data_IF_801439182932
#
_entry.id   IF_801439182932
#
_cell.length_a   1.000
_cell.length_b   1.000
_cell.length_c   1.000
_cell.angle_alpha   90.00
_cell.angle_beta   90.00
_cell.angle_gamma   90.00
#
_symmetry.space_group_name_H-M   'P 1'
#
loop_
_entity.id
_entity.type
_entity.pdbx_description
1 polymer ?
#
# COMPACT_ATOMS: atom_id res chain seq x y z
N UNK A 1 -30.37 -58.39 -9.95
CA UNK A 1 -29.17 -59.51 -10.66
C UNK A 1 -27.73 -58.85 -10.27
N UNK A 2 -27.33 -59.84 -9.55
CA UNK A 2 -26.02 -59.80 -9.61
C UNK A 2 -24.57 -59.70 -10.70
N UNK A 3 -23.53 -59.24 -11.05
CA UNK A 3 -21.84 -59.31 -10.79
C UNK A 3 -21.31 -58.30 -11.00
N UNK A 4 -20.45 -57.66 -10.04
CA UNK A 4 -19.12 -58.69 -9.73
C UNK A 4 -17.97 -58.34 -11.08
N UNK A 5 -17.06 -57.73 -10.24
CA UNK A 5 -15.28 -57.56 -11.04
C UNK A 5 -14.71 -56.78 -9.98
N UNK A 6 -14.14 -57.88 -9.11
CA UNK A 6 -12.96 -57.87 -8.26
C UNK A 6 -11.62 -58.15 -8.92
N UNK A 7 -10.67 -57.20 -8.75
CA UNK A 7 -9.18 -57.15 -8.52
C UNK A 7 -8.15 -57.95 -9.57
N UNK A 8 -7.14 -57.20 -9.71
CA UNK A 8 -5.57 -57.87 -9.44
C UNK A 8 -4.53 -56.87 -8.71
N UNK A 9 -3.74 -57.24 -8.15
CA UNK A 9 -2.82 -56.65 -7.46
C UNK A 9 -1.79 -57.17 -7.84
N UNK A 10 -0.86 -56.21 -7.48
CA UNK A 10 0.48 -56.26 -7.52
C UNK A 10 1.51 -57.80 -7.04
N UNK A 11 2.57 -57.55 -7.65
CA UNK A 11 3.40 -58.83 -6.86
C UNK A 11 4.89 -57.95 -7.71
N UNK A 12 5.91 -58.17 -6.26
CA UNK A 12 6.90 -57.86 -6.24
C UNK A 12 8.16 -58.86 -6.29
N UNK A 13 9.52 -58.06 -6.51
CA UNK A 13 10.66 -59.04 -5.66
C UNK A 13 12.13 -58.51 -6.67
N UNK A 14 12.82 -58.66 -6.19
CA UNK A 14 13.35 -58.18 -4.57
C UNK A 14 14.84 -57.26 -5.10
N UNK A 15 15.57 -57.10 -3.77
CA UNK A 15 16.77 -56.44 -3.21
C UNK A 15 17.84 -57.29 -3.63
N UNK A 16 19.01 -56.85 -3.61
CA UNK A 16 20.55 -57.29 -2.91
C UNK A 16 21.15 -55.79 -2.95
N UNK A 17 21.68 -55.78 -1.11
CA UNK A 17 22.50 -54.98 -1.08
C UNK A 17 24.35 -55.27 -1.22
N UNK A 18 25.70 -54.63 -1.77
CA UNK A 18 26.41 -55.28 -1.34
C UNK A 18 27.60 -54.10 -2.05
N UNK A 19 28.70 -53.66 -0.71
CA UNK A 19 30.08 -53.14 -1.64
C UNK A 19 31.18 -52.66 -2.11
N UNK A 20 31.31 -51.68 -1.84
CA UNK A 20 32.65 -51.26 -2.34
C UNK A 20 33.80 -51.77 -3.01
N UNK A 21 34.32 -50.28 -4.03
CA UNK A 21 35.50 -51.34 -4.34
C UNK A 21 35.81 -50.04 -5.76
N UNK A 22 37.15 -49.59 -5.30
CA UNK A 22 38.18 -48.40 -6.21
C UNK A 22 38.50 -49.06 -7.50
N UNK A 23 38.98 -48.67 -7.99
CA UNK A 23 40.10 -48.54 -9.12
C UNK A 23 40.15 -48.20 -10.49
N UNK A 24 40.15 -47.37 -11.05
CA UNK A 24 40.26 -46.90 -12.32
C UNK A 24 42.22 -47.38 -12.34
N UNK A 25 42.91 -47.63 -13.85
CA UNK A 25 43.14 -47.07 -14.57
C UNK A 25 43.53 -46.90 -15.79
N UNK A 26 43.55 -45.94 -16.48
CA UNK A 26 43.87 -45.40 -17.53
C UNK A 26 44.19 -46.38 -18.70
N UNK A 27 43.90 -46.22 -20.34
CA UNK A 27 44.49 -46.34 -21.03
C UNK A 27 43.28 -45.03 -22.42
N UNK A 28 44.23 -44.31 -22.53
CA UNK A 28 44.09 -43.25 -23.50
C UNK A 28 44.52 -43.69 -24.93
N UNK A 29 44.31 -44.28 -25.44
CA UNK A 29 45.09 -44.17 -27.35
C UNK A 29 44.07 -44.41 -28.66
N UNK A 30 44.31 -43.15 -29.33
CA UNK A 30 43.92 -43.51 -30.77
C UNK A 30 42.58 -42.89 -31.43
N UNK A 31 42.49 -41.91 -31.95
CA UNK A 31 42.00 -41.05 -33.30
C UNK A 31 40.58 -41.03 -33.89
N UNK A 32 40.21 -40.72 -35.08
CA UNK A 32 39.41 -39.76 -34.86
C UNK A 32 38.48 -40.29 -36.10
N UNK A 33 37.02 -40.06 -35.88
CA UNK A 33 35.62 -40.22 -36.32
C UNK A 33 34.66 -38.81 -36.01
N UNK A 34 34.25 -38.56 -36.97
CA UNK A 34 33.32 -37.39 -36.78
C UNK A 34 31.73 -37.67 -36.40
N UNK A 35 31.96 -37.83 -34.52
CA UNK A 35 30.67 -38.03 -34.08
C UNK A 35 29.84 -36.69 -34.25
N UNK A 36 28.76 -36.55 -34.48
CA UNK A 36 27.72 -35.35 -34.53
C UNK A 36 27.64 -35.81 -33.13
N UNK A 37 28.00 -34.95 -32.10
CA UNK A 37 27.63 -35.05 -30.92
C UNK A 37 25.82 -33.98 -30.86
N UNK A 38 25.18 -35.10 -30.79
CA UNK A 38 23.72 -34.22 -30.42
C UNK A 38 23.56 -33.86 -28.79
N UNK A 39 23.76 -32.64 -28.91
CA UNK A 39 23.87 -32.26 -27.64
C UNK A 39 22.38 -32.40 -27.25
N UNK A 40 21.71 -33.45 -26.47
CA UNK A 40 21.05 -33.71 -25.57
C UNK A 40 20.67 -32.94 -24.46
N UNK A 41 20.66 -31.26 -24.48
CA UNK A 41 20.52 -30.91 -23.08
C UNK A 41 19.62 -31.17 -22.04
N UNK A 42 20.10 -32.05 -21.09
CA UNK A 42 19.23 -32.29 -20.11
C UNK A 42 18.13 -31.10 -20.18
N UNK A 43 17.00 -30.76 -20.19
CA UNK A 43 15.75 -30.16 -19.65
C UNK A 43 16.13 -30.19 -18.25
N UNK A 44 17.22 -28.89 -17.69
CA UNK A 44 17.10 -28.83 -16.50
C UNK A 44 15.53 -28.53 -15.47
N UNK A 45 15.11 -28.96 -15.00
CA UNK A 45 13.48 -28.81 -14.63
C UNK A 45 13.80 -27.38 -13.99
N UNK A 46 12.74 -26.54 -14.62
CA UNK A 46 12.50 -25.15 -14.63
C UNK A 46 12.56 -25.14 -12.87
N UNK A 47 13.07 -24.78 -12.26
CA UNK A 47 13.36 -24.96 -10.31
C UNK A 47 11.41 -23.88 -10.51
N UNK A 48 10.54 -24.50 -9.83
CA UNK A 48 9.43 -23.73 -9.34
C UNK A 48 9.63 -22.94 -8.91
N UNK A 49 10.07 -21.62 -8.65
CA UNK A 49 10.27 -20.48 -7.67
C UNK A 49 8.62 -19.86 -7.08
N UNK A 50 8.50 -20.43 -6.60
CA UNK A 50 7.03 -20.27 -5.60
C UNK A 50 7.33 -18.70 -5.08
N UNK A 51 6.88 -17.93 -5.28
CA UNK A 51 6.88 -16.45 -4.63
C UNK A 51 5.90 -16.56 -3.94
N UNK A 52 5.76 -16.58 -2.24
CA UNK A 52 4.89 -16.82 -1.72
C UNK A 52 4.84 -15.96 -0.47
N UNK A 53 5.80 -14.74 -0.65
CA UNK A 53 5.81 -13.55 0.09
C UNK A 53 4.82 -12.41 -0.48
N UNK A 54 3.93 -12.05 0.34
CA UNK A 54 2.81 -10.90 0.27
C UNK A 54 2.85 -9.50 1.08
N UNK A 55 4.57 -9.77 1.36
CA UNK A 55 5.09 -8.78 2.43
C UNK A 55 6.13 -7.49 1.79
N UNK A 56 6.23 -7.80 0.83
CA UNK A 56 6.70 -6.32 -0.34
C UNK A 56 6.01 -5.79 -1.52
N UNK A 57 6.29 -4.42 -1.37
CA UNK A 57 5.27 -3.82 -2.51
C UNK A 57 6.36 -2.57 -3.43
N UNK A 58 6.26 -2.82 -4.68
CA UNK A 58 6.64 -1.90 -5.76
C UNK A 58 7.86 -3.33 -6.53
N UNK A 59 8.55 -2.66 -7.49
CA UNK A 59 9.51 -3.50 -8.07
C UNK A 59 10.94 -2.72 -8.53
N UNK A 60 10.68 -1.38 -8.42
CA UNK A 60 11.92 -0.63 -8.23
C UNK A 60 12.28 0.31 -7.39
N UNK A 61 11.52 1.09 -6.79
CA UNK A 61 11.08 1.05 -5.34
C UNK A 61 10.48 0.06 -4.79
N UNK A 62 11.03 -0.76 -3.88
CA UNK A 62 11.02 -1.83 -3.36
C UNK A 62 10.86 -1.82 -2.03
N UNK A 63 9.35 -1.61 -1.13
CA UNK A 63 9.06 -1.49 0.44
C UNK A 63 8.82 -2.80 0.73
N UNK A 64 9.82 -3.96 1.65
CA UNK A 64 9.35 -4.55 2.37
C UNK A 64 8.61 -4.26 3.57
N UNK A 65 8.03 -4.75 4.39
CA UNK A 65 7.59 -4.79 5.46
C UNK A 65 7.75 -5.66 6.22
N UNK A 66 8.04 -5.40 8.11
CA UNK A 66 7.86 -6.09 9.24
C UNK A 66 7.01 -5.71 10.56
N UNK A 67 7.33 -7.01 11.34
CA UNK A 67 6.58 -6.37 12.52
C UNK A 67 5.27 -7.01 12.87
N UNK A 68 5.13 -7.45 14.06
CA UNK A 68 3.68 -7.20 14.39
C UNK A 68 3.20 -6.07 15.61
N UNK A 69 1.92 -6.24 15.82
CA UNK A 69 1.70 -4.82 16.86
C UNK A 69 2.15 -4.96 17.98
N UNK A 70 1.93 -6.25 18.30
CA UNK A 70 2.84 -6.45 19.42
C UNK A 70 3.52 -7.42 19.65
N UNK A 71 4.88 -7.36 19.20
CA UNK A 71 5.87 -7.62 19.20
C UNK A 71 6.88 -6.30 19.27
N UNK A 72 8.40 -6.36 19.22
CA UNK A 72 9.21 -5.46 19.67
C UNK A 72 9.41 -4.10 18.79
N UNK A 73 8.79 -4.38 17.49
CA UNK A 73 8.40 -3.07 17.08
C UNK A 73 8.24 -3.62 15.70
N UNK A 74 7.43 -2.33 14.76
CA UNK A 74 7.30 -2.54 13.26
C UNK A 74 8.22 -1.80 12.67
N UNK A 75 8.42 -2.07 10.95
CA UNK A 75 8.97 -1.31 10.69
C UNK A 75 9.30 -1.64 8.87
N UNK A 76 9.76 -0.99 7.96
CA UNK A 76 10.11 -1.80 6.38
C UNK A 76 11.52 -1.42 6.01
N UNK A 77 12.08 -2.02 5.08
CA UNK A 77 13.00 -2.29 4.19
C UNK A 77 12.76 -1.86 2.85
N UNK A 78 13.27 -0.33 2.42
CA UNK A 78 13.28 0.46 1.57
C UNK A 78 14.51 0.07 0.83
N UNK A 79 14.14 -0.34 -0.56
CA UNK A 79 14.88 -0.87 -1.69
C UNK A 79 15.05 -0.32 -2.98
N UNK A 80 15.92 -0.09 -3.89
CA UNK A 80 16.15 1.05 -4.71
C UNK A 80 16.08 2.33 -4.94
N UNK A 81 15.61 2.89 -3.32
CA UNK A 81 15.71 4.39 -3.10
C UNK A 81 16.86 5.47 -3.76
N UNK A 82 16.96 6.31 -4.59
CA UNK A 82 17.42 6.76 -5.84
C UNK A 82 19.13 7.44 -4.19
N UNK A 83 20.00 7.70 -4.79
CA UNK A 83 21.36 8.18 -3.95
C UNK A 83 20.89 9.67 -4.28
N UNK A 84 21.59 10.57 -3.14
CA UNK A 84 21.81 11.48 -3.07
C UNK A 84 20.96 12.64 -2.13
N UNK A 85 19.77 11.97 -2.09
CA UNK A 85 18.40 13.01 -1.64
C UNK A 85 18.84 12.98 0.56
N UNK A 86 18.63 14.33 0.61
CA UNK A 86 18.11 14.40 2.04
C UNK A 86 17.52 14.24 2.26
N UNK A 87 17.94 13.11 3.33
CA UNK A 87 16.69 12.19 4.40
C UNK A 87 17.10 12.32 5.90
N UNK A 88 16.44 12.64 6.92
CA UNK A 88 16.11 12.48 8.23
C UNK A 88 15.04 12.20 8.69
N UNK A 89 14.90 11.47 9.80
CA UNK A 89 14.13 10.63 10.58
C UNK A 89 12.73 11.71 10.78
N UNK A 90 13.07 13.10 10.69
CA UNK A 90 12.03 14.60 10.79
C UNK A 90 11.29 14.40 9.42
N UNK A 91 11.59 13.95 8.36
CA UNK A 91 11.00 14.01 7.10
C UNK A 91 9.43 12.54 7.05
N UNK A 92 10.10 11.83 7.99
CA UNK A 92 9.17 10.74 7.82
C UNK A 92 8.37 10.70 9.16
N UNK A 93 9.17 11.70 9.89
CA UNK A 93 7.46 11.94 11.30
C UNK A 93 6.76 12.40 10.72
N UNK A 94 6.79 13.65 9.95
CA UNK A 94 5.94 14.38 9.91
C UNK A 94 4.34 13.86 9.88
N UNK A 95 4.44 12.37 8.22
CA UNK A 95 3.29 11.72 8.23
C UNK A 95 3.14 10.92 8.95
N UNK A 96 4.14 10.38 9.71
CA UNK A 96 4.14 9.39 10.53
C UNK A 96 2.97 9.92 12.05
N UNK A 97 3.65 10.96 12.51
CA UNK A 97 2.56 11.79 13.13
C UNK A 97 0.85 12.06 12.39
N UNK A 98 1.07 12.40 11.11
CA UNK A 98 -0.18 12.85 11.02
C UNK A 98 -0.92 11.19 10.93
N UNK A 99 -0.50 10.15 10.99
CA UNK A 99 -1.05 8.81 11.29
C UNK A 99 -2.11 8.72 12.62
N UNK A 100 -1.35 9.20 13.40
CA UNK A 100 -1.73 9.27 14.83
C UNK A 100 -2.88 10.63 14.95
N UNK A 101 -4.18 10.00 15.02
CA UNK A 101 -4.77 11.34 15.36
C UNK A 101 -4.89 11.76 16.22
N UNK A 102 -4.09 12.64 17.03
CA UNK A 102 -3.12 13.29 17.95
C UNK A 102 -4.53 14.65 18.01
N UNK A 103 -5.13 14.75 18.98
CA UNK A 103 -5.94 15.78 19.30
C UNK A 103 -5.08 17.08 19.73
N UNK A 104 -4.81 17.42 19.03
CA UNK A 104 -3.95 19.01 19.52
C UNK A 104 -4.52 19.76 20.51
N UNK A 105 -5.63 19.69 21.01
CA UNK A 105 -6.16 20.63 21.55
C UNK A 105 -6.90 19.94 23.02
N UNK A 106 -6.96 20.15 24.03
CA UNK A 106 -7.65 19.68 25.29
C UNK A 106 -9.54 19.79 25.09
N UNK A 107 -9.60 18.71 25.16
CA UNK A 107 -11.40 18.49 25.09
C UNK A 107 -11.77 17.75 24.10
N UNK A 108 -11.00 18.22 22.84
CA UNK A 108 -11.96 16.98 22.17
C UNK A 108 -11.42 15.75 21.34
N UNK A 109 -11.05 15.18 22.22
CA UNK A 109 -10.75 13.72 22.44
C UNK A 109 -11.75 12.54 22.07
N UNK A 110 -13.10 12.98 21.51
CA UNK A 110 -14.08 12.07 21.12
C UNK A 110 -14.28 11.57 20.22
N UNK A 111 -13.46 11.03 18.98
CA UNK A 111 -13.15 10.66 17.64
C UNK A 111 -12.29 9.48 17.73
N UNK A 112 -11.43 9.50 18.47
CA UNK A 112 -10.16 8.76 18.76
C UNK A 112 -9.66 7.92 19.29
N UNK A 113 -8.98 7.07 19.18
CA UNK A 113 -8.41 6.04 20.05
C UNK A 113 -7.19 6.59 20.71
N UNK A 114 -7.35 7.19 22.58
CA UNK A 114 -5.91 7.31 23.00
C UNK A 114 -4.82 6.70 23.18
N UNK A 115 -4.51 6.46 22.32
CA UNK A 115 -3.06 5.42 22.71
C UNK A 115 -1.67 6.65 22.30
N UNK A 116 -1.31 6.69 23.09
CA UNK A 116 0.00 7.88 23.09
C UNK A 116 1.37 7.03 22.92
N UNK A 117 1.07 6.43 21.66
CA UNK A 117 2.18 5.73 21.07
C UNK A 117 2.92 7.02 20.17
N UNK A 118 4.14 6.97 20.15
CA UNK A 118 4.85 8.36 19.52
C UNK A 118 5.09 8.16 18.26
N UNK A 119 4.80 6.66 17.25
CA UNK A 119 5.23 6.34 16.03
C UNK A 119 7.01 6.93 16.16
N UNK A 120 7.80 7.24 16.81
CA UNK A 120 8.99 7.95 16.76
C UNK A 120 9.84 6.58 15.76
N UNK A 121 10.24 6.81 14.51
CA UNK A 121 10.92 6.37 13.53
C UNK A 121 12.44 6.49 13.79
N UNK A 122 13.03 5.40 13.52
CA UNK A 122 14.68 5.51 13.73
C UNK A 122 15.48 4.97 12.07
N UNK A 123 16.21 5.46 11.54
CA UNK A 123 16.65 5.15 10.23
C UNK A 123 18.14 4.16 11.00
N UNK A 124 18.25 3.01 10.09
CA UNK A 124 19.46 2.13 11.24
C UNK A 124 20.20 1.88 9.73
N UNK A 125 20.32 2.36 8.58
CA UNK A 125 20.70 2.11 7.27
C UNK A 125 20.11 2.64 5.99
N UNK A 126 21.45 3.12 4.50
CA UNK A 126 21.02 3.71 3.75
C UNK A 126 20.94 4.83 3.56
N UNK A 127 21.20 5.89 4.65
CA UNK A 127 21.67 7.17 5.26
C UNK A 127 23.07 7.21 5.74
N UNK A 128 24.16 8.29 4.89
CA UNK A 128 25.12 8.49 5.64
C UNK A 128 25.54 10.21 5.43
N UNK A 129 25.62 10.88 6.16
CA UNK A 129 26.33 12.08 6.32
C UNK A 129 24.50 13.31 5.85
N UNK A 130 23.33 12.55 6.51
CA UNK A 130 22.12 13.40 6.20
C UNK A 130 21.46 12.70 4.21
N UNK A 131 22.30 11.90 4.41
CA UNK A 131 22.04 11.81 2.22
C UNK A 131 21.85 10.36 1.71
N UNK A 132 21.06 9.75 1.66
CA UNK A 132 20.91 8.57 0.89
C UNK A 132 21.92 8.19 0.15
N UNK A 133 22.18 6.91 0.22
CA UNK A 133 23.22 6.73 -0.12
C UNK A 133 23.24 5.45 -1.69
N UNK A 134 21.93 5.38 -2.06
CA UNK A 134 21.28 4.27 -2.40
C UNK A 134 21.17 3.22 -2.53
N UNK A 135 21.70 2.74 -1.28
CA UNK A 135 21.26 1.66 -0.56
C UNK A 135 20.42 1.17 0.26
N UNK A 136 19.92 -0.08 0.65
CA UNK A 136 18.81 -0.29 1.13
C UNK A 136 18.82 0.47 2.36
N UNK A 137 17.40 1.47 2.82
CA UNK A 137 17.33 1.98 4.35
C UNK A 137 16.16 1.46 5.21
N UNK A 138 16.82 1.13 6.21
CA UNK A 138 16.13 0.31 7.39
C UNK A 138 15.69 1.27 8.39
N UNK A 139 14.28 1.61 8.28
CA UNK A 139 13.41 2.36 9.08
C UNK A 139 12.53 1.18 10.21
N UNK A 140 12.82 1.23 11.83
CA UNK A 140 12.52 0.85 12.33
C UNK A 140 11.46 1.53 14.00
N UNK A 141 10.33 1.47 14.05
CA UNK A 141 9.87 1.66 15.19
C UNK A 141 9.08 1.04 16.12
N UNK A 142 9.73 1.20 17.60
CA UNK A 142 9.33 -0.14 18.66
C UNK A 142 7.75 0.68 18.83
N UNK A 143 7.44 -0.77 19.38
CA UNK A 143 6.18 -0.67 20.21
C UNK A 143 6.14 -0.52 21.61
N UNK A 144 5.87 0.36 21.77
CA UNK A 144 5.84 1.46 23.54
C UNK A 144 4.76 1.06 24.39
N UNK A 145 3.34 0.53 24.10
CA UNK A 145 2.11 0.23 24.81
C UNK A 145 2.09 -0.93 24.57
N UNK A 146 2.70 -1.98 25.15
CA UNK A 146 1.98 -3.54 25.22
C UNK A 146 1.32 -3.46 26.07
N UNK A 147 -0.27 -3.37 26.42
CA UNK A 147 -0.81 -3.65 27.02
C UNK A 147 -1.11 -5.40 26.56
N UNK A 148 -0.31 -6.44 27.53
CA UNK A 148 -0.98 -7.49 26.73
C UNK A 148 -2.54 -8.03 27.79
N UNK A 149 -2.72 -7.51 28.71
CA UNK A 149 -3.92 -8.11 29.49
C UNK A 149 -5.47 -7.57 29.26
N UNK A 150 -5.07 -6.64 28.17
CA UNK A 150 -6.58 -6.02 27.70
C UNK A 150 -7.40 -6.83 26.66
N UNK A 151 -6.60 -7.99 26.07
CA UNK A 151 -7.11 -8.86 25.03
C UNK A 151 -7.13 -10.50 25.09
N UNK A 152 -7.23 -11.19 27.08
CA UNK A 152 -7.53 -12.35 27.05
C UNK A 152 -8.58 -12.37 26.50
N UNK A 153 -9.52 -11.55 26.65
CA UNK A 153 -11.11 -12.52 26.14
C UNK A 153 -11.49 -12.58 24.81
N UNK A 154 -10.80 -11.58 24.25
CA UNK A 154 -10.84 -11.91 22.72
C UNK A 154 -9.97 -12.73 21.94
N UNK A 155 -8.93 -13.96 23.02
CA UNK A 155 -8.17 -14.91 22.58
C UNK A 155 -8.82 -15.78 22.06
N UNK A 156 -10.28 -16.46 22.97
CA UNK A 156 -11.06 -17.57 22.60
C UNK A 156 -12.32 -17.57 21.17
N UNK A 157 -12.29 -16.54 20.93
CA UNK A 157 -13.15 -16.23 19.96
C UNK A 157 -12.69 -15.65 18.88
N UNK A 158 -13.14 -15.72 17.50
CA UNK A 158 -13.20 -15.72 16.20
C UNK A 158 -13.71 -13.95 16.31
N UNK A 159 -13.39 -12.94 15.73
CA UNK A 159 -13.98 -11.27 15.82
C UNK A 159 -14.58 -11.31 14.82
N UNK A 160 -15.90 -10.86 14.79
CA UNK A 160 -16.54 -10.90 13.55
C UNK A 160 -15.62 -10.22 12.30
N UNK A 161 -15.77 -10.19 10.98
CA UNK A 161 -15.21 -9.12 9.96
C UNK A 161 -13.38 -8.96 10.47
N UNK A 162 -13.10 -9.58 11.15
CA UNK A 162 -11.27 -9.54 11.29
C UNK A 162 -11.19 -10.95 10.66
N UNK A 163 -9.57 -11.18 10.57
CA UNK A 163 -8.58 -11.95 10.13
C UNK A 163 -8.54 -13.11 10.87
N UNK A 164 -8.88 -13.65 12.12
CA UNK A 164 -8.54 -13.92 12.81
C UNK A 164 -8.98 -15.69 12.13
N UNK A 165 -9.59 -16.23 12.33
CA UNK A 165 -10.46 -17.37 11.44
C UNK A 165 -9.66 -17.57 9.95
N UNK A 166 -9.45 -16.86 9.22
CA UNK A 166 -9.22 -16.90 7.91
C UNK A 166 -7.42 -17.11 8.40
N UNK A 167 -7.11 -16.35 8.75
CA UNK A 167 -4.92 -16.62 9.57
C UNK A 167 -5.00 -18.48 9.79
N UNK A 168 -5.83 -18.77 11.06
CA UNK A 168 -6.37 -19.96 11.34
C UNK A 168 -6.39 -21.14 10.90
N UNK A 169 -7.15 -20.85 9.21
CA UNK A 169 -7.34 -21.15 7.92
C UNK A 169 -6.29 -21.59 7.04
N UNK A 170 -5.51 -20.53 6.95
CA UNK A 170 -3.99 -20.43 5.90
C UNK A 170 -3.07 -20.57 6.42
N UNK A 171 -2.93 -20.49 8.07
CA UNK A 171 -1.38 -20.67 8.33
C UNK A 171 -1.51 -21.54 9.72
N UNK A 172 -2.80 -22.40 10.37
CA UNK A 172 -2.81 -22.70 11.34
C UNK A 172 -2.26 -22.20 12.96
N UNK A 173 -1.72 -21.18 12.45
CA UNK A 173 -1.13 -20.68 13.76
C UNK A 173 -1.35 -19.17 13.34
N UNK A 174 -1.97 -18.30 14.68
CA UNK A 174 -2.64 -16.90 14.66
C UNK A 174 -1.36 -16.40 16.08
N UNK A 175 -1.32 -15.16 15.85
CA UNK A 175 -0.85 -14.15 16.43
C UNK A 175 -2.29 -13.48 17.30
N UNK A 176 -2.60 -14.27 18.25
CA UNK A 176 -3.82 -13.97 19.14
C UNK A 176 -3.81 -12.42 19.72
N UNK A 177 -2.83 -11.85 19.99
CA UNK A 177 -2.52 -10.09 20.42
C UNK A 177 -2.39 -9.43 19.55
N UNK A 178 -3.63 -8.51 19.46
CA UNK A 178 -3.57 -7.32 18.54
C UNK A 178 -4.03 -7.39 17.07
N UNK A 179 -4.23 -9.20 16.37
CA UNK A 179 -4.44 -8.77 14.86
C UNK A 179 -2.73 -8.98 14.17
N UNK A 180 -1.74 -9.50 14.91
CA UNK A 180 -0.50 -9.56 14.47
C UNK A 180 -0.28 -8.79 13.30
N UNK A 181 0.20 -9.73 12.51
CA UNK A 181 0.50 -8.51 10.88
C UNK A 181 -0.21 -8.58 10.01
N UNK A 182 -1.42 -8.36 10.06
CA UNK A 182 -3.21 -7.86 9.92
C UNK A 182 -3.51 -6.61 10.36
N UNK A 183 -2.67 -6.69 11.28
CA UNK A 183 -3.15 -5.01 12.20
C UNK A 183 -2.90 -3.86 11.41
N UNK A 184 -3.15 -2.86 11.48
CA UNK A 184 -3.12 -1.49 10.56
C UNK A 184 -2.00 -1.02 11.47
N UNK A 185 -1.01 -1.45 12.46
CA UNK A 185 0.06 -1.08 13.05
C UNK A 185 1.09 -1.17 11.38
N UNK A 186 1.43 -2.25 11.13
CA UNK A 186 1.65 -2.62 9.81
C UNK A 186 1.79 -1.55 8.68
N UNK A 187 0.91 -0.24 8.83
CA UNK A 187 1.00 0.37 7.95
C UNK A 187 2.00 1.23 8.37
N UNK A 188 2.33 1.09 9.25
CA UNK A 188 3.62 2.50 9.50
C UNK A 188 4.85 1.68 8.52
N UNK A 189 4.92 0.92 8.43
CA UNK A 189 6.11 0.25 7.16
C UNK A 189 5.60 0.75 6.09
N UNK A 190 3.88 1.22 5.88
CA UNK A 190 3.70 1.99 4.60
C UNK A 190 3.68 3.72 4.74
N UNK A 191 3.84 4.13 5.52
CA UNK A 191 3.86 5.82 5.57
C UNK A 191 5.14 6.17 5.77
N UNK A 192 6.15 5.49 6.31
CA UNK A 192 7.47 6.04 6.40
C UNK A 192 8.20 6.21 4.89
N UNK A 193 7.98 4.82 3.96
CA UNK A 193 8.33 4.78 2.99
C UNK A 193 8.00 6.05 1.89
N UNK A 194 6.18 6.31 2.06
CA UNK A 194 5.57 7.13 1.47
C UNK A 194 5.93 8.33 1.58
N UNK A 195 6.67 8.76 2.82
CA UNK A 195 6.71 10.19 3.14
C UNK A 195 8.61 10.17 2.12
N UNK A 196 9.24 9.37 2.34
CA UNK A 196 10.58 9.40 1.14
C UNK A 196 9.76 9.75 0.32
N UNK A 197 9.33 8.89 -1.10
CA UNK A 197 8.62 8.70 -1.70
C UNK A 197 8.06 10.29 -2.18
N UNK A 198 6.90 10.63 -1.36
CA UNK A 198 6.54 11.85 -1.60
C UNK A 198 7.54 13.46 -1.66
N UNK A 199 8.63 13.20 -0.75
CA UNK A 199 9.62 14.42 -0.81
C UNK A 199 10.79 13.95 -1.83
N UNK A 200 10.75 12.69 -2.72
CA UNK A 200 11.39 13.03 -3.87
C UNK A 200 10.51 12.98 -5.15
N UNK A 201 9.02 12.97 -4.97
CA UNK A 201 8.46 13.14 -6.14
C UNK A 201 8.28 15.19 -5.90
N UNK A 202 7.96 15.27 -5.17
CA UNK A 202 7.38 17.01 -4.83
C UNK A 202 9.04 17.33 -5.36
N UNK A 203 10.32 17.11 -5.06
CA UNK A 203 11.18 17.67 -5.65
C UNK A 203 11.40 17.29 -6.74
N UNK A 204 11.14 15.95 -7.35
CA UNK A 204 11.51 16.00 -8.84
C UNK A 204 10.23 16.89 -10.29
N UNK A 205 9.10 16.46 -9.70
CA UNK A 205 8.04 17.77 -10.62
C UNK A 205 7.34 18.48 -9.89
N UNK A 206 7.45 18.73 -8.31
CA UNK A 206 6.25 19.63 -7.68
C UNK A 206 5.28 18.68 -7.64
N UNK A 207 5.34 17.28 -7.55
CA UNK A 207 3.92 16.70 -7.19
C UNK A 207 3.60 16.69 -5.79
N UNK A 208 2.39 16.77 -5.71
CA UNK A 208 1.51 17.19 -4.54
C UNK A 208 0.33 16.09 -4.13
N UNK A 209 0.51 14.98 -3.41
CA UNK A 209 -0.59 14.28 -3.06
C UNK A 209 -1.14 14.64 -1.83
N UNK A 210 -2.27 15.04 -2.13
CA UNK A 210 -3.37 15.31 -1.01
C UNK A 210 -4.74 14.48 -0.89
N UNK A 211 -5.08 14.11 0.56
CA UNK A 211 -6.36 13.55 0.41
C UNK A 211 -7.19 14.05 1.91
N UNK A 212 -8.35 13.86 1.72
CA UNK A 212 -8.98 14.07 2.45
C UNK A 212 -10.43 13.29 2.74
N UNK A 213 -11.12 13.66 3.55
CA UNK A 213 -12.52 12.99 4.02
C UNK A 213 -13.63 13.38 3.10
N UNK A 214 -13.97 12.49 2.48
CA UNK A 214 -15.60 13.28 1.56
C UNK A 214 -16.40 12.33 1.73
N UNK A 215 -16.52 11.75 2.43
CA UNK A 215 -17.60 11.16 3.10
C UNK A 215 -17.73 10.17 4.48
N UNK A 216 -18.12 10.58 5.24
CA UNK A 216 -18.49 9.67 6.62
C UNK A 216 -19.87 8.89 7.28
N UNK A 217 -20.04 8.01 6.84
CA UNK A 217 -21.32 7.74 7.22
C UNK A 217 -22.59 7.58 6.00
N UNK A 218 -23.75 8.09 6.54
CA UNK A 218 -24.88 9.37 5.64
C UNK A 218 -23.90 10.88 5.03
N UNK A 219 -23.27 11.04 5.45
CA UNK A 219 -22.99 12.74 5.57
C UNK A 219 -21.81 12.23 4.19
N UNK A 220 -21.80 13.12 3.10
CA UNK A 220 -21.58 12.83 1.80
C UNK A 220 -21.15 14.42 1.45
N UNK A 221 -20.05 14.99 1.16
CA UNK A 221 -19.60 16.23 0.54
C UNK A 221 -19.95 16.15 -0.64
N UNK A 222 -20.31 17.13 -1.40
CA UNK A 222 -20.94 17.15 -2.79
C UNK A 222 -19.65 17.23 -3.81
N UNK A 223 -19.50 16.72 -4.88
CA UNK A 223 -18.18 16.43 -5.65
C UNK A 223 -17.72 18.51 -5.66
N UNK A 224 -18.38 19.37 -6.43
CA UNK A 224 -17.98 20.63 -6.62
C UNK A 224 -17.75 21.48 -5.49
N UNK A 225 -18.02 21.22 -4.27
CA UNK A 225 -17.55 21.84 -3.26
C UNK A 225 -16.45 21.94 -2.81
N UNK A 226 -15.21 21.15 -3.29
CA UNK A 226 -14.13 21.45 -3.17
C UNK A 226 -13.38 21.54 -4.24
N UNK A 227 -12.29 22.56 -4.58
CA UNK A 227 -11.42 22.74 -5.53
C UNK A 227 -10.35 21.74 -5.95
N UNK A 228 -10.29 21.27 -6.26
CA UNK A 228 -9.34 20.17 -6.28
C UNK A 228 -7.78 20.98 -6.73
N UNK A 229 -7.62 22.14 -7.43
CA UNK A 229 -6.72 23.09 -7.48
C UNK A 229 -5.97 23.82 -6.86
N UNK A 230 -7.10 24.35 -5.80
CA UNK A 230 -6.56 25.12 -4.68
C UNK A 230 -6.83 24.46 -3.18
N UNK A 231 -6.99 23.49 -3.17
CA UNK A 231 -6.99 22.38 -1.93
C UNK A 231 -5.57 22.48 -1.42
N UNK A 232 -5.35 22.50 -0.05
CA UNK A 232 -4.25 22.54 0.85
C UNK A 232 -4.19 21.93 2.02
N UNK A 233 -2.90 21.63 2.16
CA UNK A 233 -3.00 20.48 3.65
C UNK A 233 -3.61 21.06 4.88
N UNK A 234 -3.08 22.46 5.05
CA UNK A 234 -3.59 23.04 6.33
C UNK A 234 -5.08 22.96 6.14
N UNK A 235 -5.42 23.24 5.05
CA UNK A 235 -7.23 22.72 5.22
C UNK A 235 -7.98 21.54 5.77
N UNK A 236 -7.12 20.72 5.29
CA UNK A 236 -7.19 19.36 5.55
C UNK A 236 -6.96 18.88 6.84
N UNK A 237 -5.94 19.12 7.47
CA UNK A 237 -5.58 19.00 8.55
C UNK A 237 -6.73 19.80 9.72
N UNK A 238 -7.16 21.12 9.07
CA UNK A 238 -8.08 22.10 10.26
C UNK A 238 -8.94 21.24 11.07
N UNK A 239 -9.00 20.35 10.73
CA UNK A 239 -10.01 19.49 11.82
C UNK A 239 -10.17 17.84 11.98
N UNK A 240 -11.00 17.39 13.18
CA UNK A 240 -10.18 15.92 13.64
C UNK A 240 -10.82 15.13 12.14
N UNK A 241 -11.77 15.47 11.45
CA UNK A 241 -12.58 13.98 10.52
C UNK A 241 -11.95 14.41 9.18
N UNK A 242 -10.60 15.71 9.36
CA UNK A 242 -9.84 16.19 7.98
C UNK A 242 -10.66 16.43 6.40
N UNK A 243 -11.80 16.99 6.88
CA UNK A 243 -12.67 17.31 5.57
C UNK A 243 -12.10 18.59 5.56
N UNK A 244 -11.82 19.10 4.52
CA UNK A 244 -11.68 20.55 4.01
C UNK A 244 -12.69 21.48 3.78
N UNK A 245 -13.82 21.02 4.19
CA UNK A 245 -15.21 21.78 4.13
C UNK A 245 -15.93 21.74 5.83
N UNK A 246 -15.91 23.01 6.38
CA UNK A 246 -15.73 23.25 7.74
C UNK A 246 -17.21 23.46 8.08
N UNK A 247 -18.26 23.21 7.30
CA UNK A 247 -20.06 22.86 7.70
C UNK A 247 -19.72 21.10 7.37
N UNK A 248 -19.61 20.48 6.75
CA UNK A 248 -19.80 19.29 6.21
C UNK A 248 -18.36 18.35 7.19
N UNK A 249 -17.09 18.87 7.74
CA UNK A 249 -16.78 18.77 8.92
C UNK A 249 -17.36 18.74 10.09
N UNK A 250 -18.52 19.24 10.74
CA UNK A 250 -19.24 19.43 11.65
C UNK A 250 -20.18 18.37 11.57
N UNK A 251 -20.66 18.06 10.43
CA UNK A 251 -21.62 16.99 10.23
C UNK A 251 -21.17 15.58 10.31
N UNK A 252 -20.38 15.61 9.55
CA UNK A 252 -19.15 14.21 9.85
C UNK A 252 -18.78 13.93 11.15
N UNK A 253 -18.57 14.89 12.10
CA UNK A 253 -17.82 15.11 13.48
C UNK A 253 -19.34 14.54 13.97
N UNK A 254 -20.30 14.99 13.89
CA UNK A 254 -21.64 14.70 15.02
C UNK A 254 -22.15 13.51 14.18
N UNK A 255 -22.33 13.03 13.19
CA UNK A 255 -22.53 11.58 12.62
C UNK A 255 -21.98 10.58 13.39
N UNK A 256 -20.22 10.59 13.37
CA UNK A 256 -19.50 9.69 14.12
C UNK A 256 -19.96 9.50 15.85
N UNK A 257 -19.86 10.57 16.03
CA UNK A 257 -20.19 11.10 17.71
C UNK A 257 -21.68 10.16 17.98
N UNK A 258 -22.49 10.15 17.40
CA UNK A 258 -23.57 9.99 17.39
C UNK A 258 -23.60 8.26 17.23
N UNK A 259 -22.67 7.48 16.48
CA UNK A 259 -22.76 6.03 16.36
C UNK A 259 -21.82 5.85 17.46
N UNK A 260 -20.97 6.26 17.89
CA UNK A 260 -19.75 6.05 18.84
C UNK A 260 -20.57 5.61 20.28
N UNK A 261 -21.57 7.13 20.75
CA UNK A 261 -22.30 6.62 21.90
C UNK A 261 -23.47 5.05 22.08
N UNK A 262 -23.53 5.05 21.14
CA UNK A 262 -24.40 3.56 20.68
C UNK A 262 -23.41 2.52 20.64
N UNK A 263 -21.85 2.90 20.79
CA UNK A 263 -21.29 1.58 21.39
C UNK A 263 -20.97 1.03 19.73
N UNK A 264 -21.08 1.42 18.46
CA UNK A 264 -21.20 1.01 17.20
C UNK A 264 -20.12 1.82 15.96
N UNK A 265 -19.68 1.10 14.87
CA UNK A 265 -18.67 2.34 14.14
C UNK A 265 -19.49 2.78 12.81
N UNK A 266 -18.79 3.11 12.10
CA UNK A 266 -19.10 3.41 10.64
C UNK A 266 -18.13 3.92 9.65
N UNK A 267 -18.20 3.48 8.40
CA UNK A 267 -16.91 3.70 7.71
C UNK A 267 -17.21 4.79 6.61
N UNK A 268 -16.98 4.83 5.24
CA UNK A 268 -16.88 6.05 4.63
C UNK A 268 -15.47 5.45 3.32
N UNK A 269 -15.59 7.18 2.60
CA UNK A 269 -14.99 7.53 1.55
C UNK A 269 -13.86 8.50 1.93
N UNK A 270 -12.53 8.31 1.30
CA UNK A 270 -11.00 9.24 1.16
C UNK A 270 -11.49 9.37 -0.23
N UNK A 271 -11.18 10.93 -0.61
CA UNK A 271 -10.71 11.25 -1.85
C UNK A 271 -9.55 11.95 -1.97
N UNK A 272 -8.82 11.06 -2.84
CA UNK A 272 -7.08 11.67 -3.04
C UNK A 272 -6.55 12.26 -4.20
N UNK A 273 -6.25 13.35 -4.36
CA UNK A 273 -5.69 13.97 -5.64
C UNK A 273 -4.19 13.85 -5.57
N UNK A 274 -4.21 14.10 -6.56
CA UNK A 274 -2.23 14.08 -7.25
C UNK A 274 -2.27 15.37 -8.46
N UNK A 275 -1.65 16.26 -7.89
CA UNK A 275 -1.44 17.70 -8.60
C UNK A 275 -0.39 17.40 -9.20
N UNK A 276 0.20 17.90 -10.38
CA UNK A 276 1.28 17.87 -11.15
C UNK A 276 2.20 16.68 -10.94
N UNK A 277 0.66 15.40 -11.52
CA UNK A 277 1.52 14.33 -11.51
C UNK A 277 2.75 14.17 -12.75
N UNK A 278 3.68 13.68 -13.26
CA UNK A 278 4.61 13.35 -14.29
C UNK A 278 3.84 12.55 -15.45
N UNK A 279 3.90 13.24 -16.73
CA UNK A 279 3.15 12.77 -17.89
C UNK A 279 3.79 11.63 -18.07
N UNK A 280 2.70 10.28 -18.60
CA UNK A 280 3.59 9.33 -19.10
C UNK A 280 3.88 8.28 -18.46
N UNK A 281 3.09 8.54 -16.79
CA UNK A 281 3.76 6.74 -16.18
C UNK A 281 2.35 6.33 -16.04
N UNK A 282 3.04 4.71 -16.11
CA UNK A 282 2.23 3.81 -15.90
C UNK A 282 2.12 2.41 -16.94
N UNK A 283 1.47 1.64 -17.56
CA UNK A 283 1.56 1.07 -18.85
C UNK A 283 0.33 0.50 -19.42
N UNK A 284 0.10 0.16 -20.43
CA UNK A 284 -0.70 0.38 -21.58
C UNK A 284 -1.57 -0.91 -21.09
N UNK A 285 -1.25 -2.39 -20.25
CA UNK A 285 -2.11 -3.27 -20.45
C UNK A 285 -2.04 -4.19 -19.11
N UNK A 286 -0.90 -5.15 -18.45
CA UNK A 286 -1.72 -5.32 -16.89
C UNK A 286 -0.96 -4.21 -16.10
N UNK A 287 -0.06 -3.72 -16.22
CA UNK A 287 0.61 -3.02 -14.94
C UNK A 287 -0.46 -1.35 -15.23
N UNK A 288 -1.37 -1.39 -15.78
CA UNK A 288 -1.86 0.06 -15.76
C UNK A 288 -1.67 0.50 -14.61
N UNK A 289 -1.51 2.31 -14.75
CA UNK A 289 -1.22 3.10 -13.54
C UNK A 289 -2.61 2.76 -12.78
N UNK A 290 -3.96 2.68 -12.59
CA UNK A 290 -5.03 3.03 -12.43
C UNK A 290 -5.05 1.45 -11.63
N UNK A 291 -4.78 0.27 -12.06
CA UNK A 291 -4.13 -0.80 -11.48
C UNK A 291 -3.77 -1.17 -10.30
N UNK A 292 -2.40 -0.66 -10.57
CA UNK A 292 -1.11 -0.58 -9.48
C UNK A 292 -1.87 0.45 -8.37
N UNK A 293 -2.35 1.27 -8.71
CA UNK A 293 -3.14 2.07 -7.58
C UNK A 293 -4.08 1.81 -6.81
N UNK A 294 -5.29 0.72 -7.71
CA UNK A 294 -6.65 0.02 -7.02
C UNK A 294 -5.72 -0.62 -6.11
N UNK A 295 -4.98 -1.54 -6.60
CA UNK A 295 -3.80 -2.82 -5.79
C UNK A 295 -3.37 -2.26 -4.59
N UNK A 296 -2.89 -0.83 -4.36
CA UNK A 296 -2.12 -0.53 -3.95
C UNK A 296 -3.18 0.44 -2.54
N UNK A 297 -4.62 0.90 -3.11
CA UNK A 297 -5.51 0.67 -2.33
C UNK A 297 -6.17 -0.27 -1.37
N UNK A 298 -6.19 -1.00 -2.39
CA UNK A 298 -7.44 -2.56 -1.92
C UNK A 298 -6.38 -3.21 -0.95
N UNK A 299 -5.65 -3.17 -0.97
CA UNK A 299 -4.46 -3.75 0.26
C UNK A 299 -4.47 -2.90 1.63
N UNK A 300 -4.97 -1.57 1.47
CA UNK A 300 -5.51 -0.79 2.87
C UNK A 300 -6.52 -1.98 3.76
N UNK A 301 -6.00 -1.80 5.15
CA UNK A 301 -6.97 -2.04 5.66
C UNK A 301 -8.40 -1.24 5.88
N UNK A 302 -9.33 -2.72 6.11
CA UNK A 302 -10.88 -2.39 6.20
C UNK A 302 -11.41 -1.69 4.46
N UNK A 303 -10.40 -1.63 3.28
CA UNK A 303 -10.93 -1.16 2.21
C UNK A 303 -12.22 -2.07 1.63
N UNK A 304 -12.84 -1.66 0.82
CA UNK A 304 -13.97 -2.28 0.05
C UNK A 304 -13.85 -1.56 -1.30
N UNK A 305 -13.45 -0.54 -1.80
CA UNK A 305 -13.84 0.06 -3.22
C UNK A 305 -12.77 1.09 -3.71
N UNK A 306 -12.43 0.91 -4.82
CA UNK A 306 -11.48 2.01 -5.50
C UNK A 306 -12.13 2.28 -6.83
N UNK A 307 -12.23 3.49 -6.75
CA UNK A 307 -12.28 4.70 -7.98
C UNK A 307 -12.21 5.60 -8.38
N UNK A 308 -11.81 6.02 -9.81
CA UNK A 308 -10.55 6.51 -10.53
C UNK A 308 -11.67 7.44 -11.43
N UNK A 309 -11.84 8.92 -11.57
CA UNK A 309 -12.18 9.89 -12.10
C UNK A 309 -13.85 9.81 -11.91
N UNK A 310 -14.57 9.80 -13.04
CA UNK A 310 -16.07 10.17 -12.47
C UNK A 310 -16.32 8.46 -11.96
N UNK A 311 -15.18 6.90 -11.96
CA UNK A 311 -15.77 5.96 -11.19
C UNK A 311 -16.92 5.10 -11.95
N UNK A 312 -17.49 4.84 -11.05
CA UNK A 312 -19.44 4.55 -11.50
C UNK A 312 -19.85 5.17 -11.82
N UNK A 313 -19.80 6.62 -11.46
CA UNK A 313 -20.86 7.21 -11.75
C UNK A 313 -20.65 7.64 -13.69
N UNK A 314 -19.45 7.66 -14.09
CA UNK A 314 -19.25 7.14 -15.61
C UNK A 314 -19.74 6.33 -16.43
N UNK A 315 -20.69 5.58 -15.66
CA UNK A 315 -21.43 4.14 -16.29
C UNK A 315 -22.64 4.39 -16.99
N UNK A 316 -23.08 5.81 -15.93
CA UNK A 316 -24.78 6.32 -16.33
C UNK A 316 -24.27 7.12 -17.60
N UNK A 317 -23.11 7.83 -17.97
CA UNK A 317 -23.20 8.64 -18.92
C UNK A 317 -22.79 8.41 -20.69
N UNK A 318 -22.96 8.83 -21.38
CA UNK A 318 -23.18 8.56 -23.26
C UNK A 318 -21.57 9.12 -23.44
N UNK A 319 -21.12 8.30 -24.72
CA UNK A 319 -19.58 8.05 -24.90
C UNK A 319 -19.32 9.66 -25.49
N UNK A 320 -20.21 10.76 -26.04
CA UNK A 320 -20.36 12.46 -25.65
C UNK A 320 -20.87 13.39 -24.95
N UNK A 321 -20.93 12.22 -23.86
CA UNK A 321 -20.78 12.75 -22.31
C UNK A 321 -19.61 12.74 -21.43
N UNK A 322 -19.17 11.90 -21.79
CA UNK A 322 -17.99 11.25 -20.88
C UNK A 322 -16.72 12.07 -21.66
N UNK A 323 -16.68 11.55 -22.65
CA UNK A 323 -15.33 11.60 -23.36
C UNK A 323 -14.79 13.23 -22.67
N UNK A 324 -13.47 13.55 -22.53
CA UNK A 324 -12.56 14.86 -22.24
C UNK A 324 -11.81 15.14 -23.51
N UNK A 325 -12.96 16.53 -23.78
CA UNK A 325 -12.02 16.70 -25.22
C UNK A 325 -10.63 17.38 -24.84
N UNK A 326 -9.78 17.32 -25.91
CA UNK A 326 -8.15 18.04 -25.83
C UNK A 326 -8.28 19.49 -26.37
N UNK A 327 -7.54 20.10 -25.90
CA UNK A 327 -7.27 21.51 -26.30
C UNK A 327 -5.74 22.19 -25.53
N UNK A 328 -5.42 23.42 -26.47
CA UNK A 328 -3.99 23.30 -26.11
C UNK A 328 -4.65 24.63 -25.28
N UNK A 329 -3.23 24.30 -24.26
CA UNK A 329 -3.43 25.74 -23.46
C UNK A 329 -2.30 27.23 -23.81
N UNK A 330 -2.28 28.02 -23.06
CA UNK A 330 -1.41 29.48 -23.39
C UNK A 330 0.02 29.10 -23.14
N UNK A 331 0.30 28.15 -23.30
CA UNK A 331 1.37 27.64 -23.01
C UNK A 331 2.30 26.37 -24.12
N UNK A 332 0.88 26.07 -24.77
CA UNK A 332 1.14 25.00 -25.51
C UNK A 332 0.82 23.42 -25.29
N UNK A 333 0.68 23.17 -24.27
CA UNK A 333 0.33 21.69 -23.31
C UNK A 333 -0.92 21.54 -23.62
N UNK A 334 -0.76 20.03 -24.47
CA UNK A 334 -2.24 19.71 -24.90
C UNK A 334 -2.53 19.16 -23.40
N UNK A 335 -3.88 19.42 -22.88
CA UNK A 335 -4.84 19.18 -22.20
C UNK A 335 -6.33 18.92 -22.02
N UNK A 336 -6.82 18.50 -20.97
CA UNK A 336 -8.75 18.27 -21.52
C UNK A 336 -9.51 19.52 -20.64
N UNK A 337 -10.64 19.42 -21.50
CA UNK A 337 -11.29 20.37 -20.65
C UNK A 337 -12.14 20.29 -19.69
N UNK A 338 -12.35 18.58 -19.35
CA UNK A 338 -12.98 18.06 -18.40
C UNK A 338 -11.87 16.83 -17.90
N UNK A 339 -12.12 16.53 -16.55
CA UNK A 339 -11.37 15.36 -15.84
C UNK A 339 -12.19 14.27 -15.77
N UNK A 340 -12.47 13.48 -16.52
CA UNK A 340 -13.80 12.20 -15.97
C UNK A 340 -12.97 11.16 -16.43
N UNK A 341 -11.94 11.34 -16.82
CA UNK A 341 -10.81 10.17 -16.47
C UNK A 341 -9.75 10.05 -15.38
N UNK A 342 -9.83 11.13 -14.75
CA UNK A 342 -9.34 11.48 -13.70
C UNK A 342 -7.92 11.36 -13.50
N UNK A 343 -7.19 12.24 -14.78
CA UNK A 343 -5.61 11.82 -14.91
C UNK A 343 -5.39 10.88 -15.51
N UNK A 344 -5.78 9.95 -15.90
CA UNK A 344 -5.51 8.66 -16.21
C UNK A 344 -6.20 8.05 -17.46
N UNK A 345 -5.53 8.11 -18.65
CA UNK A 345 -5.97 7.74 -20.12
C UNK A 345 -4.92 6.11 -20.63
N UNK A 346 -5.76 5.38 -20.82
CA UNK A 346 -5.30 3.88 -21.27
C UNK A 346 -3.84 3.52 -20.36
N UNK A 347 -4.17 3.66 -18.96
CA UNK A 347 -3.41 3.48 -18.01
C UNK A 347 -1.96 4.00 -17.90
N UNK A 348 -2.38 5.52 -18.33
CA UNK A 348 -0.88 6.09 -18.49
C UNK A 348 -1.27 7.62 -17.88
N UNK A 349 -0.64 8.22 -17.08
CA UNK A 349 -1.13 9.86 -16.92
C UNK A 349 -1.13 10.46 -17.44
N UNK A 350 -1.72 11.19 -18.01
CA UNK A 350 -2.10 12.48 -18.85
C UNK A 350 -1.66 13.80 -18.88
N UNK A 351 -1.13 14.29 -17.27
CA UNK A 351 -1.24 15.46 -16.69
C UNK A 351 -2.24 16.10 -16.37
N UNK A 352 -3.40 15.75 -15.98
CA UNK A 352 -4.49 16.53 -14.83
C UNK A 352 -4.40 15.38 -13.97
N UNK A 353 -4.97 16.23 -13.25
CA UNK A 353 -4.96 16.29 -11.58
C UNK A 353 -5.60 14.40 -11.63
N UNK A 354 -4.97 13.62 -10.77
CA UNK A 354 -5.49 12.67 -10.53
C UNK A 354 -6.47 12.22 -9.59
N UNK A 355 -7.63 11.84 -10.14
CA UNK A 355 -8.61 12.20 -8.44
C UNK A 355 -8.85 10.81 -8.65
N UNK A 356 -8.77 9.82 -7.53
CA UNK A 356 -9.32 8.98 -7.29
C UNK A 356 -9.79 8.76 -5.62
N UNK A 357 -10.93 7.73 -5.39
CA UNK A 357 -11.90 7.67 -4.28
C UNK A 357 -11.88 6.30 -3.52
N UNK A 358 -11.74 6.13 -2.11
CA UNK A 358 -10.94 4.87 -1.73
C UNK A 358 -12.13 4.57 -0.56
N UNK A 359 -12.98 3.54 -0.66
CA UNK A 359 -14.10 3.40 0.12
C UNK A 359 -13.98 2.52 1.48
N UNK A 360 -13.59 2.25 2.63
CA UNK A 360 -14.06 2.01 3.78
C UNK A 360 -15.22 1.42 4.52
N UNK A 361 -14.50 0.47 4.72
CA UNK A 361 -16.01 -0.44 5.48
C UNK A 361 -15.83 0.02 7.34
N UNK A 362 -17.08 -0.11 7.82
CA UNK A 362 -16.79 0.11 9.34
C UNK A 362 -16.03 -0.59 10.21
N UNK A 363 -15.38 0.25 11.54
CA UNK A 363 -14.68 -0.63 12.23
C UNK A 363 -15.02 -1.57 12.65
N UNK A 364 -14.67 -3.59 12.32
CA UNK A 364 -15.24 -4.18 12.89
C UNK A 364 -15.49 -4.68 14.88
N UNK A 365 -14.53 -4.40 15.11
CA UNK A 365 -14.62 -4.17 16.88
C UNK A 365 -15.22 -3.05 17.61
N UNK A 366 -16.80 -3.04 17.64
CA UNK A 366 -17.56 -2.50 18.41
C UNK A 366 -17.78 -3.09 19.98
N UNK A 367 -18.17 -2.03 20.78
CA UNK A 367 -19.01 -1.99 21.56
C UNK A 367 -20.17 -3.04 22.39
N UNK A 368 -20.85 -3.49 20.96
CA UNK A 368 -21.79 -4.15 21.06
C UNK A 368 -22.11 -5.49 21.03
N UNK A 369 -22.57 -6.09 21.63
CA UNK A 369 -22.92 -7.80 21.38
C UNK A 369 -22.22 -8.28 19.85
N UNK A 370 -22.04 -9.38 19.67
CA UNK A 370 -21.55 -10.24 18.29
C UNK A 370 -21.51 -11.20 18.17
N UNK A 371 -22.59 -12.46 17.69
CA UNK A 371 -22.15 -13.35 17.82
C UNK A 371 -21.21 -14.16 16.77
N UNK A 372 -20.52 -15.27 17.39
CA UNK A 372 -18.99 -15.29 16.50
C UNK A 372 -19.46 -17.24 17.10
N UNK A 373 -18.11 -17.82 16.69
CA UNK A 373 -17.87 -18.91 16.74
C UNK A 373 -16.16 -18.85 17.78
N UNK A 374 -15.96 -20.03 18.44
CA UNK A 374 -14.82 -20.08 18.61
C UNK A 374 -13.53 -20.97 17.86
N UNK A 375 -12.63 -21.42 18.19
CA UNK A 375 -11.89 -22.06 17.14
C UNK A 375 -11.95 -23.90 17.36
N UNK A 376 -12.94 -24.17 18.18
CA UNK A 376 -13.79 -24.91 18.34
C UNK A 376 -14.81 -25.21 17.74
N UNK A 377 -15.53 -24.63 16.78
CA UNK A 377 -16.72 -24.08 16.18
C UNK A 377 -17.91 -24.44 17.06
N UNK A 378 -17.64 -23.98 18.81
CA UNK A 378 -18.91 -23.69 19.48
C UNK A 378 -19.31 -22.31 19.46
N UNK A 379 -20.25 -22.25 19.35
CA UNK A 379 -21.40 -20.76 19.47
C UNK A 379 -20.79 -20.04 20.57
N UNK A 380 -20.58 -18.54 20.45
CA UNK A 380 -20.30 -18.06 21.79
C UNK A 380 -20.75 -16.66 21.38
N UNK A 381 -21.00 -15.22 22.49
CA UNK A 381 -21.22 -14.13 22.42
C UNK A 381 -19.76 -13.67 22.48
N UNK A 382 -19.53 -12.35 21.89
CA UNK A 382 -18.16 -11.74 22.00
C UNK A 382 -18.98 -10.20 22.25
N UNK A 383 -18.20 -9.87 23.53
CA UNK A 383 -18.12 -7.79 23.42
C UNK A 383 -17.14 -7.34 23.65
N UNK A 384 -16.64 -6.64 22.93
CA UNK A 384 -15.04 -6.00 22.89
C UNK A 384 -15.31 -4.79 24.14
N UNK A 385 -14.40 -5.48 24.92
CA UNK A 385 -14.99 -3.79 26.08
C UNK A 385 -13.29 -3.51 25.77
N UNK A 386 -13.24 -1.95 25.58
CA UNK A 386 -12.06 -1.36 24.91
C UNK A 386 -12.13 0.28 24.77
N UNK A 387 -11.17 0.59 23.72
CA UNK A 387 -11.52 1.93 23.22
C UNK A 387 -11.25 1.45 21.68
N UNK A 388 -12.15 1.31 20.85
CA UNK A 388 -12.37 1.28 19.66
C UNK A 388 -12.18 2.55 18.83
N UNK A 389 -11.91 2.81 17.10
CA UNK A 389 -12.01 3.82 16.51
C UNK A 389 -13.70 3.46 16.00
N UNK A 390 -14.25 4.33 16.70
CA UNK A 390 -15.41 4.46 15.83
C UNK A 390 -15.73 4.95 14.46
N UNK A 391 -14.57 5.55 13.47
CA UNK A 391 -14.35 5.78 12.02
C UNK A 391 -12.90 5.59 12.04
N UNK A 392 -12.36 4.53 11.38
CA UNK A 392 -11.07 4.93 10.51
C UNK A 392 -11.00 5.86 9.42
N UNK A 393 -11.85 5.87 8.76
CA UNK A 393 -11.30 7.10 7.44
C UNK A 393 -10.37 8.60 7.73
N UNK A 394 -10.45 8.83 8.90
CA UNK A 394 -9.64 10.23 9.48
C UNK A 394 -8.12 9.80 9.22
N UNK A 395 -7.94 8.70 9.83
CA UNK A 395 -6.69 7.97 9.79
C UNK A 395 -6.16 7.45 8.39
N UNK A 396 -7.17 6.93 7.90
CA UNK A 396 -6.69 6.43 6.28
C UNK A 396 -5.77 7.43 5.39
N UNK A 397 -6.39 8.90 5.95
CA UNK A 397 -5.96 9.83 4.52
C UNK A 397 -4.34 9.89 4.66
N UNK A 398 -3.68 9.81 5.38
CA UNK A 398 -1.94 9.93 5.62
C UNK A 398 -1.62 8.37 4.82
N UNK A 399 -2.62 7.46 5.17
CA UNK A 399 -2.05 5.96 4.43
C UNK A 399 -2.39 5.90 2.39
N UNK A 400 -2.91 6.43 2.38
CA UNK A 400 -3.97 6.56 1.13
C UNK A 400 -3.04 7.67 0.39
N UNK A 401 -2.33 8.45 1.07
CA UNK A 401 -1.33 9.45 0.26
C UNK A 401 -0.14 8.55 0.12
N UNK A 402 0.47 7.99 0.86
CA UNK A 402 1.70 7.13 1.53
C UNK A 402 1.68 6.05 -0.04
N UNK A 403 0.13 5.53 0.08
CA UNK A 403 0.36 4.06 -0.83
C UNK A 403 0.29 4.76 -2.38
N UNK A 404 -0.27 5.95 -2.67
CA UNK A 404 -0.33 6.72 -4.00
C UNK A 404 1.00 7.38 -4.33
N UNK A 405 1.95 7.66 -3.18
CA UNK A 405 3.50 7.90 -3.43
C UNK A 405 4.26 7.01 -3.98
N UNK A 406 3.89 5.39 -3.26
CA UNK A 406 4.68 4.52 -3.58
C UNK A 406 4.72 3.92 -4.85
N UNK A 407 3.30 3.72 -5.20
CA UNK A 407 2.82 3.81 -6.89
C UNK A 407 3.42 4.16 -7.78
N UNK A 408 3.50 5.70 -7.50
CA UNK A 408 4.47 6.87 -8.51
C UNK A 408 5.59 6.85 -8.68
N UNK A 409 6.33 6.65 -7.24
CA UNK A 409 7.76 6.45 -7.25
C UNK A 409 8.03 5.12 -8.00
N UNK A 410 7.31 4.57 -7.61
CA UNK A 410 7.67 3.33 -8.96
C UNK A 410 7.53 3.14 -10.26
N UNK A 411 6.78 3.51 -10.74
CA UNK A 411 6.62 4.22 -12.25
C UNK A 411 7.19 4.79 -12.56
N UNK A 412 7.38 6.25 -11.69
CA UNK A 412 8.64 6.97 -11.81
C UNK A 412 10.26 6.25 -12.42
N UNK A 413 10.61 5.66 -11.41
CA UNK A 413 11.70 4.98 -11.88
C UNK A 413 11.28 4.18 -13.15
N UNK A 414 10.47 3.27 -13.29
CA UNK A 414 9.96 2.13 -14.11
C UNK A 414 10.63 2.85 -15.85
N UNK A 415 9.46 4.15 -15.50
CA UNK A 415 9.68 5.33 -16.63
C UNK A 415 11.22 5.33 -16.81
N UNK A 416 11.95 6.20 -16.43
CA UNK A 416 13.06 6.45 -16.01
C UNK A 416 14.17 5.42 -17.25
N UNK A 417 13.63 4.48 -16.38
CA UNK A 417 14.73 2.92 -16.63
C UNK A 417 14.13 2.66 -18.17
N UNK A 418 13.24 2.47 -18.80
CA UNK A 418 12.95 2.15 -19.36
C UNK A 418 12.86 3.10 -21.20
N UNK A 419 12.45 4.19 -20.81
CA UNK A 419 12.00 5.61 -21.91
C UNK A 419 13.01 6.18 -21.78
N UNK A 420 14.30 6.14 -21.16
CA UNK A 420 15.24 7.29 -21.16
C UNK A 420 16.54 6.86 -21.69
N UNK A 421 16.99 5.59 -21.90
CA UNK A 421 17.48 4.98 -22.56
C UNK A 421 18.28 5.77 -23.72
N UNK A 422 16.80 6.20 -24.29
CA UNK A 422 17.36 7.13 -25.90
C UNK A 422 16.86 8.51 -25.60
N UNK A 423 17.39 9.28 -26.58
CA UNK A 423 17.18 11.06 -26.34
C UNK A 423 15.47 10.81 -26.86
N UNK A 424 14.54 11.76 -26.56
CA UNK A 424 12.91 11.86 -26.95
C UNK A 424 12.89 12.88 -27.87
N UNK A 425 12.08 12.15 -28.75
CA UNK A 425 11.56 13.06 -30.10
C UNK A 425 10.76 14.00 -29.09
N UNK A 426 11.28 15.27 -29.94
CA UNK A 426 10.87 16.52 -29.00
C UNK A 426 9.63 16.68 -29.96
N UNK A 427 9.32 16.11 -31.03
CA UNK A 427 8.34 16.71 -31.92
C UNK A 427 6.89 15.75 -31.35
N UNK A 428 7.41 15.41 -30.63
CA UNK A 428 6.20 14.53 -30.16
C UNK A 428 6.20 13.85 -28.64
N UNK A 429 6.81 13.75 -28.10
CA UNK A 429 7.10 14.17 -26.72
C UNK A 429 7.75 15.13 -26.18
N UNK A 430 7.10 15.72 -24.83
CA UNK A 430 7.67 16.79 -23.56
C UNK A 430 8.87 16.33 -22.80
N UNK A 431 9.29 17.27 -22.96
CA UNK A 431 10.20 17.05 -22.00
C UNK A 431 10.08 17.16 -20.62
N UNK A 432 10.13 15.84 -19.67
CA UNK A 432 9.88 15.55 -17.81
C UNK A 432 11.32 16.55 -17.73
N UNK A 433 10.48 17.67 -17.33
CA UNK A 433 11.86 19.07 -17.48
C UNK A 433 12.18 18.17 -15.38
N UNK A 434 13.13 17.47 -15.40
CA UNK A 434 13.70 18.08 -14.07
C UNK A 434 14.04 19.58 -13.07
N UNK A 435 13.29 19.57 -12.42
CA UNK A 435 13.97 20.91 -11.55
C UNK A 435 15.23 20.93 -11.52
N UNK A 436 15.64 22.16 -11.44
CA UNK A 436 17.41 21.87 -11.16
C UNK A 436 16.96 21.93 -9.79
N UNK A 437 17.88 20.58 -9.68
CA UNK A 437 18.43 20.55 -8.16
C UNK A 437 19.60 21.65 -8.26
N UNK A 438 19.40 22.59 -7.41
CA UNK A 438 20.41 23.75 -6.59
C UNK A 438 21.50 22.57 -5.66
N UNK A 439 22.60 22.61 -5.87
CA UNK A 439 23.44 22.21 -5.20
C UNK A 439 23.39 22.36 -3.68
N UNK A 440 22.84 21.75 -3.08
CA UNK A 440 23.12 22.47 -1.58
C UNK A 440 23.98 22.85 -1.06
N UNK A 441 24.50 24.12 -0.17
CA UNK A 441 25.72 24.68 0.33
C UNK A 441 26.48 23.75 0.80
N UNK A 442 27.32 23.87 0.05
CA UNK A 442 28.31 22.92 1.25
C UNK A 442 28.87 23.71 2.60
N UNK A 443 27.89 23.84 3.40
CA UNK A 443 28.62 23.66 4.77
C UNK A 443 29.46 22.26 5.42
N UNK A 444 30.31 22.37 5.01
CA UNK A 444 30.98 21.19 5.32
C UNK A 444 32.50 21.86 6.24
N UNK A 445 31.89 22.45 7.39
CA UNK A 445 33.20 22.64 8.19
C UNK A 445 33.39 21.32 8.64
N UNK A 446 35.05 21.44 9.28
CA UNK A 446 35.57 20.41 9.45
C UNK A 446 35.67 20.46 10.88
#
# INVERSE_FOLDING_TARGET
MASSVASKTFLAAPRTDGSLGSLLPDLRRQLPSPNVQILIRSRTPKKLQVKAAGSAFGTYFRVTTFGESHGGGVGCIIDGCPPRIPLSEADMQVDLDRRIVVSRRPGQSRITTPRKETDTCKIYSGVSEGVTTGTPIHVFVPNTDQRGHDYSEMSVAYRPSHADATYDMKYGVRSVQGGGRSSARETIGRVAPGAVAKKILKQFAGTEILAYVSQAHNVVLPEDVVDHEMLTLDQVESNIVRCPDPEYAEKMIAAIDAVRVRGDSVGGVVTCIVRNCPRGLGSPVFDKLEAELAKAMMSLPATKGFEVGSGFAGTFLTGSEHNDEFYTDEFGNIRTRTNRSGGIQGGISNGEIINMRIAFKPTSTIGRKQNTVTREKKETELIARGRHDPCVVPRAVPMVEAMVALVLMDQLMAQHAQCHLFPINPDLQGTMKLPELEPAPANFQM
#
